data_IF_524319303392
#
_entry.id   IF_524319303392
#
_cell.length_a   1.000
_cell.length_b   1.000
_cell.length_c   1.000
_cell.angle_alpha   90.00
_cell.angle_beta   90.00
_cell.angle_gamma   90.00
#
_symmetry.space_group_name_H-M   'P 1'
#
loop_
_entity.id
_entity.type
_entity.pdbx_description
1 polymer ?
#
# COMPACT_ATOMS: atom_id res chain seq x y z
N UNK A 1 18.33 22.13 23.20
CA UNK A 1 16.81 21.23 22.22
C UNK A 1 16.58 19.81 22.21
N UNK A 2 17.89 19.20 22.60
CA UNK A 2 17.46 18.13 21.96
C UNK A 2 17.86 16.70 23.02
N UNK A 3 17.86 17.48 24.12
CA UNK A 3 17.78 16.48 25.62
C UNK A 3 16.34 15.28 25.41
N UNK A 4 15.61 16.15 24.94
CA UNK A 4 13.88 15.56 25.25
C UNK A 4 13.76 14.23 23.76
N UNK A 5 14.39 14.37 22.90
CA UNK A 5 14.23 13.16 21.98
C UNK A 5 15.42 12.25 21.98
N UNK A 6 16.30 12.29 22.70
CA UNK A 6 17.57 11.50 23.39
C UNK A 6 17.35 10.81 24.57
N UNK A 7 16.06 10.84 25.22
CA UNK A 7 16.11 10.64 26.56
C UNK A 7 14.49 9.46 26.36
N UNK A 8 13.90 10.46 25.24
CA UNK A 8 12.48 9.14 24.75
C UNK A 8 13.40 8.59 24.00
N UNK A 9 14.21 8.27 23.44
CA UNK A 9 14.81 6.71 22.37
C UNK A 9 15.42 5.79 23.66
N UNK A 10 16.42 6.44 24.47
CA UNK A 10 16.87 5.93 25.50
C UNK A 10 15.68 4.78 26.27
N UNK A 11 14.76 5.83 26.52
CA UNK A 11 13.85 4.96 27.38
C UNK A 11 12.91 3.69 26.57
N UNK A 12 13.00 4.06 25.51
CA UNK A 12 12.19 3.35 24.70
C UNK A 12 13.19 1.62 24.67
N UNK A 13 14.48 1.85 24.47
CA UNK A 13 15.53 0.43 24.19
C UNK A 13 15.75 0.25 25.37
N UNK A 14 15.63 0.96 26.73
CA UNK A 14 15.28 -0.26 28.27
C UNK A 14 14.05 -1.18 28.75
N UNK A 15 12.73 -0.32 27.71
CA UNK A 15 11.54 -1.30 27.62
C UNK A 15 11.41 -2.17 27.08
N UNK A 16 11.89 -2.44 25.66
CA UNK A 16 12.04 -2.99 24.77
C UNK A 16 12.75 -4.36 25.49
N UNK A 17 14.02 -4.13 26.18
CA UNK A 17 14.98 -5.09 26.97
C UNK A 17 13.69 -6.12 27.84
N UNK A 18 13.16 -5.08 28.48
CA UNK A 18 11.85 -5.89 29.57
C UNK A 18 11.01 -6.33 29.11
N UNK A 19 10.39 -6.65 28.02
CA UNK A 19 9.17 -6.86 27.15
C UNK A 19 9.91 -8.47 26.77
N UNK A 20 10.77 -8.92 26.43
CA UNK A 20 11.73 -9.70 26.21
C UNK A 20 11.52 -10.85 27.26
N UNK A 21 11.69 -11.17 28.61
CA UNK A 21 11.10 -12.00 29.32
C UNK A 21 9.84 -12.42 29.46
N UNK A 22 9.28 -13.72 28.20
CA UNK A 22 8.62 -14.60 29.26
C UNK A 22 8.43 -15.42 30.31
N UNK A 23 7.01 -15.57 30.65
CA UNK A 23 7.06 -16.22 31.58
C UNK A 23 6.43 -17.45 31.29
N UNK A 24 7.16 -18.85 31.56
CA UNK A 24 6.68 -20.15 31.49
C UNK A 24 4.85 -19.88 31.50
N UNK A 25 4.28 -20.90 30.84
CA UNK A 25 2.69 -21.26 31.07
C UNK A 25 2.22 -22.84 30.65
N UNK A 26 1.74 -23.56 31.49
CA UNK A 26 1.72 -24.81 31.54
C UNK A 26 0.96 -25.54 30.62
N UNK A 27 1.45 -26.61 30.24
CA UNK A 27 1.41 -27.84 29.23
C UNK A 27 -0.78 -28.66 29.83
N UNK A 28 -1.55 -28.29 29.46
CA UNK A 28 -2.97 -29.04 29.94
C UNK A 28 -3.52 -30.07 28.38
N UNK A 29 -3.53 -31.18 28.58
CA UNK A 29 -3.53 -31.98 27.48
C UNK A 29 -4.92 -32.40 27.19
N UNK A 30 -4.61 -32.90 25.64
CA UNK A 30 -5.39 -33.96 24.98
C UNK A 30 -7.28 -33.95 24.77
N UNK A 31 -7.71 -34.34 23.96
CA UNK A 31 -8.58 -35.06 23.39
C UNK A 31 -8.82 -34.96 22.03
N UNK A 32 -8.85 -35.81 21.24
CA UNK A 32 -9.11 -36.42 20.19
C UNK A 32 -10.10 -37.26 20.67
N UNK A 33 -11.16 -37.99 19.84
CA UNK A 33 -11.31 -38.39 18.38
C UNK A 33 -12.73 -37.83 17.78
N UNK A 34 -12.38 -38.54 16.14
CA UNK A 34 -13.56 -39.83 15.68
C UNK A 34 -13.97 -38.56 14.15
N UNK A 35 -13.16 -39.40 13.08
CA UNK A 35 -13.79 -39.90 11.98
C UNK A 35 -14.51 -41.08 12.06
N UNK A 36 -15.80 -40.77 10.94
CA UNK A 36 -15.21 -41.98 9.49
C UNK A 36 -15.87 -41.32 8.47
N UNK A 37 -15.52 -41.43 7.05
CA UNK A 37 -14.98 -42.51 5.91
C UNK A 37 -16.21 -42.83 5.35
N UNK A 38 -15.81 -42.94 3.91
CA UNK A 38 -16.24 -43.71 2.93
C UNK A 38 -17.60 -42.94 2.10
N UNK A 39 -17.78 -42.52 1.24
CA UNK A 39 -17.78 -43.83 -0.29
C UNK A 39 -17.20 -43.64 -1.57
N UNK A 40 -16.53 -43.60 -2.31
CA UNK A 40 -16.51 -44.42 -3.77
C UNK A 40 -17.80 -44.07 -5.14
N UNK A 41 -17.24 -43.33 -5.72
CA UNK A 41 -17.51 -43.93 -6.97
C UNK A 41 -16.88 -43.22 -8.36
N UNK A 42 -15.83 -43.63 -9.02
CA UNK A 42 -15.52 -44.31 -10.16
C UNK A 42 -16.44 -44.00 -11.74
N UNK A 43 -16.57 -43.52 -12.47
CA UNK A 43 -15.97 -43.71 -13.76
C UNK A 43 -15.54 -43.35 -14.88
N UNK A 44 -14.15 -43.68 -15.54
CA UNK A 44 -14.11 -44.28 -16.98
C UNK A 44 -15.26 -43.38 -18.27
N UNK A 45 -14.79 -43.20 -19.66
CA UNK A 45 -13.57 -43.77 -20.30
C UNK A 45 -13.80 -42.66 -21.50
N UNK A 46 -12.68 -42.29 -22.23
CA UNK A 46 -12.11 -43.12 -23.40
C UNK A 46 -12.81 -42.39 -24.94
N UNK A 47 -11.61 -41.73 -25.89
CA UNK A 47 -11.94 -42.51 -27.09
C UNK A 47 -10.84 -41.37 -27.71
N UNK A 48 -9.87 -41.24 -28.08
CA UNK A 48 -9.49 -41.94 -29.29
C UNK A 48 -10.39 -41.17 -30.68
N UNK A 49 -9.24 -40.46 -32.15
CA UNK A 49 -8.57 -41.05 -32.41
C UNK A 49 -8.21 -40.00 -33.79
N UNK A 50 -6.55 -40.49 -34.04
CA UNK A 50 -6.54 -40.51 -35.63
C UNK A 50 -7.03 -39.23 -37.00
N UNK A 51 -6.08 -38.94 -37.76
CA UNK A 51 -5.48 -39.85 -38.70
C UNK A 51 -3.96 -38.45 -38.98
N UNK A 52 -3.31 -39.10 -39.49
CA UNK A 52 -1.99 -38.93 -40.56
C UNK A 52 -2.50 -37.83 -41.81
N UNK A 53 -1.63 -37.51 -42.43
CA UNK A 53 -1.28 -36.94 -43.71
C UNK A 53 -0.20 -36.92 -44.22
N UNK A 54 1.04 -37.36 -45.02
CA UNK A 54 2.05 -37.94 -44.93
C UNK A 54 1.83 -36.43 -46.50
N UNK A 55 3.00 -36.64 -47.14
CA UNK A 55 3.13 -36.75 -48.59
C UNK A 55 4.15 -35.09 -48.80
N UNK A 56 5.64 -35.36 -49.13
CA UNK A 56 6.50 -36.03 -50.03
C UNK A 56 6.65 -35.38 -51.31
N UNK A 57 7.93 -34.97 -51.59
CA UNK A 57 8.66 -35.05 -52.98
C UNK A 57 8.99 -33.21 -53.22
N UNK A 58 10.43 -32.36 -53.47
CA UNK A 58 11.30 -33.48 -54.53
C UNK A 58 12.39 -32.38 -54.52
N UNK A 59 13.29 -33.20 -55.20
CA UNK A 59 14.95 -32.71 -55.42
C UNK A 59 14.89 -31.25 -56.57
N UNK A 60 15.58 -30.72 -56.80
CA UNK A 60 15.82 -30.32 -57.89
C UNK A 60 17.94 -29.56 -57.47
N UNK A 61 19.05 -30.17 -57.96
CA UNK A 61 20.45 -29.75 -58.10
C UNK A 61 20.03 -28.88 -59.57
N UNK A 62 21.29 -27.57 -58.97
CA UNK A 62 21.93 -27.59 -60.42
C UNK A 62 22.72 -26.52 -60.07
N UNK A 63 24.11 -27.06 -60.11
CA UNK A 63 25.79 -26.10 -59.80
C UNK A 63 25.58 -25.41 -61.50
N UNK A 64 26.12 -24.60 -60.81
CA UNK A 64 27.52 -23.61 -62.31
C UNK A 64 27.86 -22.38 -61.69
N UNK A 65 29.38 -22.92 -61.18
CA UNK A 65 30.18 -21.93 -61.72
C UNK A 65 30.69 -20.64 -61.54
N UNK A 66 31.56 -20.09 -60.62
CA UNK A 66 33.16 -19.65 -60.84
C UNK A 66 32.83 -18.01 -61.43
N UNK A 67 33.22 -17.11 -60.36
CA UNK A 67 33.85 -15.73 -60.86
C UNK A 67 34.68 -15.44 -59.88
N UNK A 68 35.87 -15.44 -60.14
CA UNK A 68 36.96 -14.96 -59.09
C UNK A 68 37.40 -13.70 -59.08
N UNK A 69 37.22 -12.26 -58.52
CA UNK A 69 37.62 -11.14 -58.59
C UNK A 69 37.83 -10.73 -57.21
N UNK A 70 39.38 -10.42 -57.31
CA UNK A 70 40.07 -9.67 -56.87
C UNK A 70 39.79 -8.38 -56.50
N UNK A 71 39.58 -7.95 -55.38
CA UNK A 71 39.32 -6.23 -55.27
C UNK A 71 39.11 -6.03 -54.03
N UNK A 72 40.23 -4.77 -53.64
CA UNK A 72 40.46 -4.59 -52.44
C UNK A 72 39.73 -3.89 -50.88
N UNK A 73 40.80 -5.01 -50.02
CA UNK A 73 40.07 -4.30 -48.69
C UNK A 73 40.16 -2.68 -48.61
N UNK A 74 39.54 -1.94 -48.78
CA UNK A 74 39.35 -0.84 -47.99
C UNK A 74 39.38 -1.21 -46.52
N UNK A 75 40.42 -0.65 -45.90
CA UNK A 75 40.46 0.08 -44.11
C UNK A 75 39.74 0.69 -43.54
N UNK A 76 38.16 0.55 -44.19
CA UNK A 76 36.81 0.98 -43.11
C UNK A 76 36.69 0.75 -42.35
N UNK A 77 36.78 -0.69 -41.75
CA UNK A 77 36.09 -1.66 -40.77
C UNK A 77 36.73 -1.05 -39.54
N UNK A 78 37.71 -0.75 -39.14
CA UNK A 78 38.77 -0.36 -38.01
C UNK A 78 38.28 1.02 -37.21
N UNK A 79 37.36 2.31 -38.16
CA UNK A 79 36.47 3.74 -37.60
C UNK A 79 35.47 3.19 -37.34
N UNK A 80 34.71 2.96 -37.96
CA UNK A 80 33.21 2.14 -37.31
C UNK A 80 33.28 1.67 -36.27
N UNK A 81 34.44 0.56 -35.62
CA UNK A 81 34.33 -0.15 -34.50
C UNK A 81 34.34 0.47 -33.34
N UNK A 82 35.31 1.63 -33.73
CA UNK A 82 35.63 2.67 -32.32
C UNK A 82 34.20 3.31 -32.08
N UNK A 83 33.42 3.81 -33.36
CA UNK A 83 32.56 4.93 -32.65
C UNK A 83 31.21 3.90 -32.52
N UNK A 84 30.91 2.55 -32.61
CA UNK A 84 30.49 1.87 -31.50
C UNK A 84 30.36 1.50 -30.12
N UNK A 85 31.97 1.44 -29.90
CA UNK A 85 32.38 1.01 -28.52
C UNK A 85 32.16 2.66 -27.72
N UNK A 86 32.34 3.51 -28.26
CA UNK A 86 32.53 5.03 -27.26
C UNK A 86 30.80 5.27 -27.43
N UNK A 87 29.94 4.48 -27.93
CA UNK A 87 28.40 5.19 -28.50
C UNK A 87 27.59 4.22 -27.08
N UNK A 88 28.26 2.83 -27.18
CA UNK A 88 28.09 1.33 -26.26
C UNK A 88 28.19 1.84 -24.90
N UNK A 89 29.41 2.68 -24.42
CA UNK A 89 30.04 3.33 -23.36
C UNK A 89 29.44 4.43 -22.92
N UNK A 90 28.87 5.41 -24.19
CA UNK A 90 27.97 6.57 -23.58
C UNK A 90 26.27 5.66 -22.60
N UNK A 91 26.22 4.64 -24.03
CA UNK A 91 24.74 3.76 -23.68
C UNK A 91 24.62 3.67 -21.95
N UNK A 92 25.84 3.22 -21.45
CA UNK A 92 26.18 2.12 -20.39
C UNK A 92 26.23 3.27 -19.37
N UNK A 93 26.91 4.27 -19.41
CA UNK A 93 27.10 5.67 -18.40
C UNK A 93 25.64 6.38 -18.54
N UNK A 94 24.82 6.76 -19.53
CA UNK A 94 23.57 6.85 -19.54
C UNK A 94 22.62 5.94 -18.74
N UNK A 95 22.56 4.68 -18.93
CA UNK A 95 21.99 3.98 -18.03
C UNK A 95 22.29 3.60 -16.54
N UNK A 96 23.72 3.36 -16.32
CA UNK A 96 23.95 2.92 -15.14
C UNK A 96 24.42 4.35 -13.96
N UNK A 97 24.29 5.62 -14.77
CA UNK A 97 25.00 6.59 -13.76
C UNK A 97 23.29 7.94 -14.01
N UNK A 98 23.28 8.05 -15.28
CA UNK A 98 22.74 9.33 -15.18
C UNK A 98 20.91 9.19 -15.30
N UNK A 99 20.50 8.07 -15.49
CA UNK A 99 19.19 7.47 -15.23
C UNK A 99 19.03 7.14 -13.42
N UNK A 100 19.80 6.26 -13.16
CA UNK A 100 20.02 6.80 -11.58
C UNK A 100 19.75 7.97 -10.78
N UNK A 101 20.90 8.88 -11.30
CA UNK A 101 21.11 10.29 -10.69
C UNK A 101 19.77 11.12 -10.76
N UNK A 102 19.00 10.90 -12.25
CA UNK A 102 17.71 11.11 -12.93
C UNK A 102 16.86 10.93 -11.76
N UNK A 103 16.58 9.42 -11.45
CA UNK A 103 15.32 8.53 -10.82
C UNK A 103 15.44 9.22 -9.27
N UNK A 104 16.75 9.16 -8.57
CA UNK A 104 17.07 9.45 -7.58
C UNK A 104 16.46 10.96 -7.30
N UNK A 105 16.62 11.97 -8.25
CA UNK A 105 16.38 13.20 -7.94
C UNK A 105 15.14 13.39 -8.07
N UNK A 106 14.19 12.45 -9.11
CA UNK A 106 12.64 12.48 -9.05
C UNK A 106 11.94 11.49 -7.79
N UNK A 107 12.81 10.81 -7.08
CA UNK A 107 12.26 10.21 -5.85
C UNK A 107 12.73 10.41 -4.62
N UNK A 108 12.48 12.48 -4.72
CA UNK A 108 12.42 12.80 -3.54
C UNK A 108 11.23 12.32 -3.16
N UNK A 109 11.09 11.84 -1.72
CA UNK A 109 10.11 12.13 -1.26
C UNK A 109 9.30 13.26 -0.85
N UNK A 110 8.85 13.64 -1.88
CA UNK A 110 7.46 15.22 -1.55
C UNK A 110 6.66 15.03 -0.48
N UNK A 111 7.61 15.03 0.56
CA UNK A 111 6.92 15.45 2.15
C UNK A 111 5.91 16.45 1.70
N UNK A 112 4.98 16.85 2.81
CA UNK A 112 3.14 17.68 2.51
C UNK A 112 4.17 18.85 3.66
N UNK A 113 4.12 19.98 2.77
CA UNK A 113 4.49 21.25 3.29
C UNK A 113 3.37 21.15 4.51
N UNK A 114 3.82 21.95 5.85
CA UNK A 114 3.48 22.04 6.89
C UNK A 114 2.60 23.46 6.69
N UNK A 115 1.29 23.89 6.86
CA UNK A 115 1.40 25.54 6.86
C UNK A 115 2.27 26.32 8.37
N UNK A 116 1.95 27.50 8.08
CA UNK A 116 2.64 28.09 9.05
C UNK A 116 1.44 28.80 9.95
N UNK A 117 1.71 28.47 11.21
CA UNK A 117 0.54 28.54 12.44
C UNK A 117 0.79 27.83 13.35
N UNK A 118 -0.40 27.47 14.08
CA UNK A 118 -0.51 26.49 15.41
C UNK A 118 -1.58 25.64 15.50
N UNK A 119 -0.77 24.25 14.69
CA UNK A 119 -2.32 23.63 14.66
C UNK A 119 -2.42 21.78 15.61
N UNK A 120 -2.90 21.25 15.35
CA UNK A 120 -2.86 19.90 15.84
C UNK A 120 -2.59 19.24 15.10
N UNK A 121 -1.72 18.31 14.83
CA UNK A 121 -1.55 17.19 13.85
C UNK A 121 -2.22 15.70 14.20
N UNK A 122 -2.65 15.36 12.79
CA UNK A 122 -3.59 14.42 13.15
C UNK A 122 -2.71 13.13 12.38
N UNK A 123 -3.14 12.16 12.48
CA UNK A 123 -2.67 10.96 11.32
C UNK A 123 -3.92 9.90 10.85
N UNK A 124 -3.77 9.41 9.58
CA UNK A 124 -4.84 8.09 9.52
C UNK A 124 -4.27 7.09 9.58
N UNK A 125 -4.75 5.81 9.84
CA UNK A 125 -4.37 4.52 10.01
C UNK A 125 -5.27 3.47 9.39
N UNK A 126 -5.07 2.93 8.82
CA UNK A 126 -5.68 1.95 8.40
C UNK A 126 -4.96 0.34 8.66
N UNK A 127 -5.30 -0.98 8.36
CA UNK A 127 -5.31 -2.18 8.23
C UNK A 127 -3.30 -2.31 8.03
N UNK A 128 -2.99 -1.13 6.94
CA UNK A 128 -1.82 -1.42 6.31
C UNK A 128 -0.64 -0.57 7.12
N UNK A 129 -1.04 0.32 8.78
CA UNK A 129 -0.14 -0.10 9.78
C UNK A 129 -0.55 -0.44 10.60
N UNK A 130 0.48 -1.77 10.43
CA UNK A 130 0.33 -3.14 11.48
C UNK A 130 1.12 -2.86 12.81
N UNK A 131 1.99 -2.52 13.05
CA UNK A 131 3.14 -2.31 14.33
C UNK A 131 3.07 -1.01 14.61
N UNK A 132 2.07 -0.30 15.51
CA UNK A 132 1.98 0.95 15.65
C UNK A 132 2.87 0.99 16.90
N UNK A 133 3.77 1.89 16.87
CA UNK A 133 3.71 2.38 18.28
C UNK A 133 3.14 3.80 19.30
N UNK A 134 2.26 3.33 20.11
CA UNK A 134 0.88 4.50 20.26
C UNK A 134 1.46 5.48 21.17
N UNK A 135 3.12 5.16 21.80
CA UNK A 135 3.36 6.22 22.71
C UNK A 135 4.24 7.56 21.88
N UNK A 136 4.54 6.77 20.85
CA UNK A 136 5.69 7.56 20.24
C UNK A 136 4.80 8.12 18.52
N UNK A 137 4.09 8.12 18.07
CA UNK A 137 3.50 8.87 17.01
C UNK A 137 3.72 10.53 17.24
N UNK A 138 4.32 10.66 15.91
CA UNK A 138 4.65 12.10 15.75
C UNK A 138 4.75 12.50 14.41
N UNK A 139 5.17 13.34 14.19
CA UNK A 139 5.04 14.34 12.80
C UNK A 139 6.37 15.04 12.40
N UNK A 140 6.93 14.40 12.06
CA UNK A 140 8.39 15.12 11.87
C UNK A 140 8.55 16.05 10.53
N UNK A 141 9.03 17.36 10.77
CA UNK A 141 9.14 18.14 9.99
C UNK A 141 10.73 18.87 9.55
N UNK A 142 11.27 18.71 8.30
CA UNK A 142 12.22 19.43 7.78
C UNK A 142 12.52 20.34 8.25
N UNK A 143 13.80 21.50 7.52
CA UNK A 143 14.21 22.71 7.76
C UNK A 143 13.68 23.27 6.70
N UNK A 144 12.79 22.62 5.35
CA UNK A 144 12.16 22.96 4.29
C UNK A 144 10.86 23.29 4.66
N UNK A 145 10.10 22.92 5.65
CA UNK A 145 8.93 23.04 6.34
C UNK A 145 7.76 22.03 5.65
N UNK A 146 8.84 20.55 5.25
CA UNK A 146 7.99 19.22 4.78
C UNK A 146 8.10 17.99 5.64
N UNK A 147 7.18 17.93 5.52
CA UNK A 147 7.23 16.41 6.27
C UNK A 147 8.12 15.60 6.08
N UNK A 148 9.26 14.90 6.93
CA UNK A 148 10.25 13.95 6.68
C UNK A 148 10.16 12.60 7.51
N UNK A 149 10.08 11.28 7.01
CA UNK A 149 10.41 9.98 7.65
C UNK A 149 11.88 9.90 8.65
N UNK A 150 12.65 10.63 8.47
CA UNK A 150 13.84 10.56 8.83
C UNK A 150 14.33 10.93 9.92
N UNK A 151 13.90 10.83 11.39
CA UNK A 151 14.71 11.76 12.32
C UNK A 151 15.93 12.38 12.12
N UNK A 152 16.84 11.86 11.38
CA UNK A 152 17.52 13.08 11.26
C UNK A 152 17.86 13.63 10.59
N UNK A 153 17.02 13.93 9.33
CA UNK A 153 16.86 15.06 8.55
C UNK A 153 15.69 16.10 9.06
N UNK A 154 14.64 15.99 10.56
CA UNK A 154 14.12 16.68 11.06
C UNK A 154 14.73 17.79 11.65
N UNK A 155 13.52 18.77 11.60
CA UNK A 155 14.04 19.85 12.27
C UNK A 155 13.35 20.20 13.29
N UNK A 156 11.84 19.57 13.03
CA UNK A 156 10.68 20.11 14.22
C UNK A 156 10.22 18.45 14.71
N UNK A 157 9.70 18.21 15.41
CA UNK A 157 9.04 16.68 16.27
C UNK A 157 7.74 17.35 16.33
N UNK A 158 6.95 16.51 16.33
CA UNK A 158 5.41 17.78 16.59
C UNK A 158 4.18 16.16 17.36
N UNK A 159 4.39 16.30 18.59
CA UNK A 159 2.86 15.38 18.66
C UNK A 159 1.78 15.20 18.00
N UNK A 160 1.83 13.86 17.72
CA UNK A 160 -0.01 13.91 17.16
C UNK A 160 -0.88 13.56 18.10
N UNK A 161 -2.16 14.66 17.85
CA UNK A 161 -3.14 14.86 19.00
C UNK A 161 -4.20 13.94 18.56
N UNK A 162 -4.43 13.72 17.67
CA UNK A 162 -5.68 13.09 16.56
C UNK A 162 -5.32 11.96 15.88
N UNK A 163 -6.24 10.83 16.10
CA UNK A 163 -5.40 9.77 15.36
C UNK A 163 -6.94 8.90 14.32
N UNK A 164 -7.67 9.47 12.96
CA UNK A 164 -8.19 8.91 11.96
C UNK A 164 -8.27 7.68 11.63
N UNK A 165 -9.08 6.66 11.92
CA UNK A 165 -8.71 5.12 11.88
C UNK A 165 -10.29 4.57 11.03
N UNK A 166 -9.36 3.85 9.63
CA UNK A 166 -10.10 3.64 8.58
C UNK A 166 -10.94 2.25 9.50
N UNK A 167 -12.28 2.58 9.79
CA UNK A 167 -13.53 1.52 9.69
C UNK A 167 -13.88 0.77 8.73
N UNK A 168 -14.09 1.29 7.63
CA UNK A 168 -15.17 0.62 6.73
C UNK A 168 -14.93 1.10 5.24
N UNK A 169 -15.42 -0.17 4.35
CA UNK A 169 -15.60 0.34 3.02
C UNK A 169 -16.50 0.17 2.25
N UNK A 170 -17.36 1.17 1.19
CA UNK A 170 -18.34 0.40 0.98
C UNK A 170 -19.22 -0.11 1.37
N UNK A 171 -19.78 -1.07 0.73
CA UNK A 171 -21.17 -1.63 1.77
C UNK A 171 -20.88 -2.84 2.55
N UNK A 172 -19.96 -3.71 2.33
CA UNK A 172 -19.54 -4.77 3.53
C UNK A 172 -18.51 -4.74 3.96
N UNK A 173 -17.13 -4.05 3.15
CA UNK A 173 -15.62 -4.42 3.65
C UNK A 173 -15.31 -3.73 5.39
N UNK A 174 -15.26 -4.05 6.28
CA UNK A 174 -14.44 -3.88 7.62
C UNK A 174 -12.63 -3.47 7.45
N UNK A 175 -12.31 -2.80 8.00
CA UNK A 175 -10.58 -2.74 8.31
C UNK A 175 -10.17 -4.17 9.15
N UNK A 176 -9.45 -4.31 8.81
CA UNK A 176 -9.24 -5.76 9.78
C UNK A 176 -8.29 -5.66 11.08
N UNK A 177 -7.84 -4.35 10.97
CA UNK A 177 -6.83 -4.28 12.12
C UNK A 177 -8.05 -2.96 12.93
N UNK A 178 -8.95 -2.42 12.47
CA UNK A 178 -9.93 -0.95 13.22
C UNK A 178 -10.30 -1.45 15.03
N UNK A 179 -10.44 -2.93 15.40
CA UNK A 179 -10.71 -3.05 16.78
C UNK A 179 -10.15 -3.06 17.47
N UNK A 180 -8.70 -3.86 16.80
CA UNK A 180 -7.03 -3.22 17.49
C UNK A 180 -7.07 -1.89 17.68
N UNK A 181 -7.03 -1.00 16.99
CA UNK A 181 -6.50 0.30 16.38
C UNK A 181 -7.81 1.50 17.49
N UNK A 182 -8.59 0.63 17.33
CA UNK A 182 -9.88 1.64 17.92
C UNK A 182 -9.78 1.92 19.46
N UNK A 183 -9.57 0.40 20.14
CA UNK A 183 -9.09 0.43 21.07
C UNK A 183 -7.43 0.87 21.60
N UNK A 184 -6.17 0.35 21.12
CA UNK A 184 -5.00 1.64 21.17
C UNK A 184 -5.30 2.41 21.27
N UNK A 185 -5.49 3.31 20.60
CA UNK A 185 -5.34 4.49 20.19
C UNK A 185 -6.09 5.25 21.83
N UNK A 186 -7.42 4.63 22.29
CA UNK A 186 -7.66 5.34 23.48
C UNK A 186 -6.95 5.17 24.97
N UNK A 187 -6.63 4.16 24.84
CA UNK A 187 -5.50 3.45 26.11
C UNK A 187 -4.43 4.65 25.49
N UNK A 188 -4.26 4.79 24.81
CA UNK A 188 -2.74 5.88 24.78
C UNK A 188 -3.01 7.39 24.90
N UNK A 189 -4.70 7.79 24.99
CA UNK A 189 -4.65 8.45 25.45
C UNK A 189 -5.18 9.90 24.39
N UNK A 190 -5.23 9.37 23.11
CA UNK A 190 -5.68 10.30 21.70
C UNK A 190 -6.73 10.71 21.21
N UNK A 191 -7.35 11.65 21.16
CA UNK A 191 -8.55 11.65 20.25
C UNK A 191 -8.55 11.09 19.20
N UNK A 192 -9.58 10.22 18.86
CA UNK A 192 -9.54 9.19 18.04
C UNK A 192 -11.24 9.62 16.94
N UNK A 193 -11.03 9.28 15.80
CA UNK A 193 -11.83 8.75 14.78
C UNK A 193 -12.07 8.23 14.10
N UNK A 194 -13.74 7.49 13.46
CA UNK A 194 -13.54 6.62 12.41
C UNK A 194 -13.67 6.92 11.20
N UNK A 195 -13.52 6.49 10.43
CA UNK A 195 -13.64 6.94 8.68
C UNK A 195 -14.26 5.61 8.16
N UNK A 196 -14.87 6.10 7.05
CA UNK A 196 -15.90 5.27 6.14
C UNK A 196 -14.90 5.44 4.47
N UNK A 197 -14.53 4.78 4.05
CA UNK A 197 -13.88 5.04 2.37
C UNK A 197 -15.13 4.78 1.82
N UNK A 198 -16.02 6.02 0.96
CA UNK A 198 -16.71 5.76 0.37
C UNK A 198 -16.66 5.30 -1.22
N UNK A 199 -17.14 4.55 -1.68
CA UNK A 199 -17.22 3.70 -3.04
C UNK A 199 -18.69 4.63 -3.27
N UNK A 200 -18.38 5.68 -4.79
CA UNK A 200 -19.82 5.77 -5.48
C UNK A 200 -20.82 5.25 -6.11
N UNK A 201 -19.69 3.98 -6.50
CA UNK A 201 -21.17 2.96 -7.18
C UNK A 201 -21.21 2.50 -6.13
N UNK A 202 -21.65 2.80 -4.94
CA UNK A 202 -22.46 1.76 -3.96
C UNK A 202 -23.36 2.40 -3.44
N UNK A 203 -24.55 1.80 -2.95
CA UNK A 203 -25.52 1.87 -1.85
C UNK A 203 -25.01 2.70 -1.02
N UNK A 204 -25.02 4.40 -0.70
CA UNK A 204 -24.83 5.33 0.04
C UNK A 204 -25.69 4.54 1.61
N UNK A 205 -27.16 3.86 1.50
CA UNK A 205 -27.71 3.60 2.73
C UNK A 205 -26.97 2.76 3.48
N UNK A 206 -26.59 1.53 2.52
CA UNK A 206 -26.24 0.57 3.07
C UNK A 206 -24.13 0.57 3.20
N UNK A 207 -23.88 1.77 2.77
CA UNK A 207 -22.55 2.15 3.36
C UNK A 207 -22.94 2.74 5.01
N UNK A 208 -23.70 3.38 5.23
CA UNK A 208 -23.90 3.92 6.19
C UNK A 208 -24.19 3.13 7.69
N UNK A 209 -25.03 2.10 6.90
CA UNK A 209 -25.47 0.60 7.69
C UNK A 209 -24.19 0.05 8.38
N UNK A 210 -23.94 0.24 6.99
CA UNK A 210 -22.17 -0.95 7.13
C UNK A 210 -20.96 -0.07 8.68
N UNK A 211 -21.08 1.33 8.44
CA UNK A 211 -20.11 2.26 9.25
C UNK A 211 -20.42 2.24 10.29
N UNK A 212 -22.30 2.35 10.80
CA UNK A 212 -22.71 2.33 11.99
C UNK A 212 -22.39 0.85 12.71
N UNK A 213 -22.87 0.37 12.27
CA UNK A 213 -22.68 -1.76 12.28
C UNK A 213 -21.63 -1.83 12.94
N UNK A 214 -20.34 -1.80 12.83
CA UNK A 214 -18.60 -1.66 13.09
C UNK A 214 -18.17 -0.91 13.80
N UNK A 215 -18.70 0.68 13.98
CA UNK A 215 -18.02 1.52 15.01
C UNK A 215 -18.58 1.33 15.92
N UNK A 216 -19.74 1.02 15.86
CA UNK A 216 -21.25 1.27 17.05
C UNK A 216 -20.50 2.17 17.81
N UNK A 217 -20.51 2.39 19.12
CA UNK A 217 -21.41 3.64 20.21
C UNK A 217 -19.86 4.34 20.24
N UNK A 218 -19.89 5.78 19.54
CA UNK A 218 -18.79 6.87 19.95
C UNK A 218 -19.06 7.46 21.21
N UNK A 219 -17.67 7.70 21.78
CA UNK A 219 -17.90 8.32 23.20
C UNK A 219 -17.74 10.18 22.84
N UNK A 220 -18.10 10.83 23.68
CA UNK A 220 -17.99 12.37 23.54
C UNK A 220 -16.43 12.40 23.16
N UNK A 221 -15.32 11.90 24.03
CA UNK A 221 -13.89 12.49 23.58
C UNK A 221 -13.87 12.04 22.18
N UNK A 222 -14.20 11.41 21.25
CA UNK A 222 -14.19 10.67 20.21
C UNK A 222 -14.70 12.10 19.10
N UNK A 223 -13.90 12.19 17.90
CA UNK A 223 -14.24 12.77 16.91
C UNK A 223 -15.54 12.41 16.23
N UNK A 224 -16.36 13.12 15.48
CA UNK A 224 -17.31 13.01 14.82
C UNK A 224 -17.01 12.07 13.81
N UNK A 225 -18.06 11.43 13.24
CA UNK A 225 -17.41 10.56 12.03
C UNK A 225 -17.21 10.93 11.01
N UNK A 226 -16.40 10.27 10.30
CA UNK A 226 -15.39 11.07 9.09
C UNK A 226 -15.69 10.28 7.46
N UNK A 227 -16.49 10.57 6.52
CA UNK A 227 -16.53 10.64 5.38
C UNK A 227 -15.74 10.83 4.53
N UNK A 228 -14.26 9.85 4.12
CA UNK A 228 -13.23 9.58 3.18
C UNK A 228 -14.22 9.67 1.52
N UNK A 229 -13.67 10.84 1.12
CA UNK A 229 -13.91 10.84 -0.68
C UNK A 229 -12.94 10.30 -1.64
N UNK A 230 -12.56 9.96 -1.89
CA UNK A 230 -10.96 9.63 -2.97
C UNK A 230 -11.32 9.59 -4.32
N UNK A 231 -12.65 8.76 -4.19
CA UNK A 231 -12.60 7.95 -5.84
C UNK A 231 -14.41 8.21 -6.87
N UNK A 232 -14.13 8.86 -7.66
CA UNK A 232 -15.86 8.97 -8.36
C UNK A 232 -15.44 7.69 -9.35
N UNK A 233 -16.54 7.22 -9.32
CA UNK A 233 -16.81 6.05 -10.71
C UNK A 233 -17.09 6.17 -12.11
N UNK A 234 -16.66 6.11 -12.76
CA UNK A 234 -16.79 6.33 -14.15
C UNK A 234 -18.97 6.59 -14.36
N UNK A 235 -19.05 7.92 -14.97
CA UNK A 235 -20.58 8.18 -15.21
C UNK A 235 -21.32 8.57 -14.21
N UNK A 236 -20.51 9.05 -12.99
CA UNK A 236 -21.52 9.51 -11.71
C UNK A 236 -20.61 10.84 -12.10
N UNK A 237 -22.14 12.13 -12.15
CA UNK A 237 -21.99 13.01 -12.13
C UNK A 237 -21.88 13.70 -10.87
N UNK A 238 -21.01 14.86 -10.63
CA UNK A 238 -21.33 15.60 -9.23
C UNK A 238 -22.49 16.05 -8.68
N UNK A 239 -23.71 16.24 -9.16
CA UNK A 239 -25.05 16.11 -8.98
C UNK A 239 -25.01 14.92 -7.84
N UNK A 240 -25.10 13.98 -8.71
CA UNK A 240 -25.38 12.56 -8.70
C UNK A 240 -24.48 12.17 -6.91
N UNK A 241 -23.16 12.62 -7.25
CA UNK A 241 -22.21 12.13 -6.32
C UNK A 241 -22.34 13.42 -4.80
N UNK A 242 -22.56 14.30 -4.93
CA UNK A 242 -23.37 15.30 -4.14
C UNK A 242 -24.89 14.69 -3.38
N UNK A 243 -25.73 13.86 -3.75
CA UNK A 243 -26.60 13.24 -3.71
C UNK A 243 -26.63 12.22 -2.72
N UNK A 244 -25.65 11.09 -2.92
CA UNK A 244 -25.16 9.88 -2.26
C UNK A 244 -24.71 10.11 -0.73
N UNK A 245 -23.42 11.63 -1.30
CA UNK A 245 -22.93 12.20 0.10
C UNK A 245 -23.50 12.09 1.02
N UNK A 246 -24.41 13.37 0.81
CA UNK A 246 -25.58 13.47 1.53
C UNK A 246 -26.94 12.67 2.41
N UNK A 247 -27.21 11.62 1.39
CA UNK A 247 -27.74 10.64 2.08
C UNK A 247 -26.81 9.89 3.20
N UNK A 248 -25.62 9.19 2.72
CA UNK A 248 -24.95 9.09 3.95
C UNK A 248 -24.82 9.51 5.19
N UNK A 249 -24.14 11.16 4.94
CA UNK A 249 -24.36 12.37 6.41
C UNK A 249 -25.06 12.37 6.72
N UNK A 250 -26.49 11.83 6.32
CA UNK A 250 -27.80 12.46 7.33
C UNK A 250 -28.26 10.97 7.94
N UNK A 251 -27.69 10.14 7.79
CA UNK A 251 -28.21 8.59 7.85
C UNK A 251 -27.08 8.27 9.55
N UNK A 252 -26.32 8.94 9.20
CA UNK A 252 -24.75 8.84 10.47
C UNK A 252 -25.39 9.95 11.57
N UNK A 253 -26.03 11.04 10.87
CA UNK A 253 -25.72 12.14 11.95
C UNK A 253 -27.05 11.80 12.55
N UNK A 254 -28.08 11.26 11.78
CA UNK A 254 -29.41 10.71 12.88
C UNK A 254 -28.93 9.86 13.84
N UNK A 255 -28.02 9.03 13.59
CA UNK A 255 -27.81 7.55 14.62
C UNK A 255 -26.97 8.39 15.49
N UNK A 256 -25.92 9.26 15.39
CA UNK A 256 -25.07 9.38 16.52
C UNK A 256 -25.24 11.08 17.05
N UNK A 257 -26.16 11.52 16.49
CA UNK A 257 -26.64 12.75 16.57
C UNK A 257 -25.76 13.90 16.64
N UNK A 258 -24.71 13.64 16.20
CA UNK A 258 -23.68 14.34 15.71
C UNK A 258 -22.99 14.71 14.12
N UNK A 259 -23.01 15.80 13.66
CA UNK A 259 -22.40 15.92 12.05
C UNK A 259 -21.28 15.05 11.74
N UNK A 260 -21.27 14.48 10.87
CA UNK A 260 -20.36 13.79 10.20
C UNK A 260 -19.01 14.82 9.70
#
# INVERSE_FOLDING_TARGET
MNTDAEEIITRKSERDNRSRIKPDSPKAAHRTPHSPAADTTKRTAAGRSHDDGQKKGGQKKSEKKRGRKRGGKKRVGKVISVYWFVAAAALTVAAFVVVPLLVSRCSGEAGVQVPEGHYGYAVDISKYQKDIVWDSLMVLTGANGHTTRSIKSASGIHRVKYVMIKATEGERHHDALFEDHWKCSAEAGYSRGAYHFFRSSKSPEKQAQNFIRIVGNIRHKDLPPILDVETIHTGCSNAELNRRLFVWLRIVEEHYGRRP
#
